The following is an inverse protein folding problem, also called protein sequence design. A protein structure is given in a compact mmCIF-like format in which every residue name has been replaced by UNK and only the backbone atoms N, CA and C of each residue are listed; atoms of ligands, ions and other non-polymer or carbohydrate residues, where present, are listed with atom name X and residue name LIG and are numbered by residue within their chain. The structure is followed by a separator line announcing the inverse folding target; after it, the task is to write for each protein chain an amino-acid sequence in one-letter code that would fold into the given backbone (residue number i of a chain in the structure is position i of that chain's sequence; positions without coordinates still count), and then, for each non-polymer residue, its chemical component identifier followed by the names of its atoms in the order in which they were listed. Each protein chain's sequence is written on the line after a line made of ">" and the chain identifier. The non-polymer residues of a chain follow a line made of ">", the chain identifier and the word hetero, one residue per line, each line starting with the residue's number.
data_IF_210858599168
#
_entry.id   IF_210858599168
#
_cell.length_a   1.000
_cell.length_b   1.000
_cell.length_c   1.000
_cell.angle_alpha   90.00
_cell.angle_beta   90.00
_cell.angle_gamma   90.00
#
_symmetry.space_group_name_H-M   'P 1'
#
loop_
_entity.id
_entity.type
_entity.pdbx_description
1 polymer ?
#
# COMPACT_ATOMS: atom_id res chain seq x y z
N UNK A 1 -27.36 -37.64 -21.24
CA UNK A 1 -25.88 -37.80 -20.51
C UNK A 1 -25.51 -36.29 -21.01
N UNK A 2 -26.00 -35.13 -21.59
CA UNK A 2 -25.35 -33.84 -21.63
C UNK A 2 -25.61 -33.25 -19.97
N UNK A 3 -26.47 -33.12 -19.21
CA UNK A 3 -26.58 -32.47 -17.72
C UNK A 3 -25.54 -32.86 -17.03
N UNK A 4 -24.88 -34.07 -17.26
CA UNK A 4 -23.70 -34.54 -15.96
C UNK A 4 -22.42 -33.91 -16.78
N UNK A 5 -22.22 -33.94 -18.39
CA UNK A 5 -20.92 -32.73 -18.50
C UNK A 5 -20.99 -32.13 -18.55
N UNK A 6 -22.27 -30.77 -18.00
CA UNK A 6 -22.07 -29.47 -17.65
C UNK A 6 -21.93 -29.24 -16.02
N UNK A 7 -22.38 -30.77 -15.20
CA UNK A 7 -22.24 -30.57 -13.93
C UNK A 7 -20.45 -30.75 -13.50
N UNK A 8 -19.84 -31.27 -14.29
CA UNK A 8 -18.53 -31.96 -14.14
C UNK A 8 -17.40 -30.60 -14.71
N UNK A 9 -18.02 -29.99 -15.80
CA UNK A 9 -17.27 -28.59 -15.92
C UNK A 9 -17.37 -27.78 -15.35
N UNK A 10 -18.78 -27.54 -14.15
CA UNK A 10 -18.70 -26.38 -13.34
C UNK A 10 -18.06 -27.00 -12.13
N UNK A 11 -18.14 -28.05 -11.63
CA UNK A 11 -17.11 -28.18 -10.42
C UNK A 11 -15.65 -28.41 -10.56
N UNK A 12 -14.99 -28.72 -11.80
CA UNK A 12 -13.95 -28.20 -12.16
C UNK A 12 -13.40 -26.78 -11.73
N UNK A 13 -14.25 -25.90 -12.91
CA UNK A 13 -14.35 -24.53 -12.70
C UNK A 13 -14.10 -23.74 -11.37
N UNK A 14 -14.93 -24.62 -10.34
CA UNK A 14 -15.15 -24.37 -8.94
C UNK A 14 -13.35 -24.81 -8.52
N UNK A 15 -13.61 -25.96 -8.57
CA UNK A 15 -12.53 -26.26 -7.78
C UNK A 15 -11.35 -25.98 -8.00
N UNK A 16 -11.17 -25.23 -9.80
CA UNK A 16 -9.95 -24.17 -10.19
C UNK A 16 -9.92 -22.98 -9.52
N UNK A 17 -11.10 -22.36 -9.42
CA UNK A 17 -11.45 -20.69 -8.69
C UNK A 17 -10.77 -21.04 -7.47
N UNK A 18 -11.06 -21.75 -6.31
CA UNK A 18 -11.18 -21.91 -5.36
C UNK A 18 -8.91 -22.48 -5.19
N UNK A 19 -8.71 -23.39 -5.68
CA UNK A 19 -7.05 -23.17 -6.32
C UNK A 19 -6.33 -22.10 -5.90
N UNK A 20 -6.88 -21.08 -7.21
CA UNK A 20 -6.20 -20.34 -7.53
C UNK A 20 -6.38 -18.85 -6.38
N UNK A 21 -7.40 -18.84 -5.66
CA UNK A 21 -7.51 -17.99 -4.70
C UNK A 21 -6.72 -18.65 -3.65
N UNK A 22 -6.66 -19.80 -3.10
CA UNK A 22 -5.91 -20.04 -1.93
C UNK A 22 -4.17 -19.90 -2.30
N UNK A 23 -3.96 -19.68 -3.63
CA UNK A 23 -2.30 -19.61 -4.03
C UNK A 23 -2.11 -17.84 -4.22
N UNK A 24 -3.42 -17.03 -4.04
CA UNK A 24 -3.24 -15.96 -3.96
C UNK A 24 -3.22 -14.98 -2.72
N UNK A 25 -3.78 -16.00 -1.66
CA UNK A 25 -3.40 -15.64 -0.30
C UNK A 25 -2.73 -16.52 0.60
N UNK A 26 -1.82 -17.64 0.11
CA UNK A 26 -0.59 -17.78 0.14
C UNK A 26 0.61 -17.07 -0.13
N UNK A 27 0.43 -16.78 -1.21
CA UNK A 27 2.46 -15.81 -2.26
C UNK A 27 1.88 -14.49 -1.08
N UNK A 28 0.53 -13.77 -0.31
CA UNK A 28 0.24 -12.67 -0.02
C UNK A 28 1.15 -12.48 1.35
N UNK A 29 0.85 -14.16 2.18
CA UNK A 29 1.23 -13.96 3.35
C UNK A 29 2.37 -14.57 3.41
N UNK A 30 3.31 -15.37 2.61
CA UNK A 30 3.91 -15.12 2.37
C UNK A 30 5.04 -14.39 2.02
N UNK A 31 4.53 -13.13 1.47
CA UNK A 31 5.33 -12.00 0.90
C UNK A 31 5.48 -11.19 2.81
N UNK A 32 4.34 -11.22 3.25
CA UNK A 32 4.45 -10.44 4.77
C UNK A 32 5.18 -11.28 5.50
N UNK A 33 5.22 -12.19 5.93
CA UNK A 33 6.31 -13.07 6.36
C UNK A 33 7.27 -12.65 6.21
N UNK A 34 7.77 -12.39 4.75
CA UNK A 34 9.09 -12.40 4.86
C UNK A 34 10.11 -10.80 4.96
N UNK A 35 8.43 -10.21 4.08
CA UNK A 35 8.96 -8.51 4.10
C UNK A 35 9.16 -8.05 6.16
N UNK A 36 8.07 -8.89 6.77
CA UNK A 36 8.87 -8.83 8.52
C UNK A 36 9.67 -9.44 8.96
N UNK A 37 10.19 -10.39 8.42
CA UNK A 37 11.25 -11.21 8.91
C UNK A 37 12.63 -10.08 8.49
N UNK A 38 12.67 -9.67 7.20
CA UNK A 38 13.79 -8.73 6.63
C UNK A 38 13.29 -7.52 7.79
N UNK A 39 12.66 -6.95 7.71
CA UNK A 39 12.10 -5.78 9.18
C UNK A 39 13.06 -6.17 9.73
N UNK A 40 12.53 -6.96 10.80
CA UNK A 40 12.66 -7.54 12.12
C UNK A 40 14.69 -7.66 12.40
N UNK A 41 14.97 -7.73 10.88
CA UNK A 41 16.82 -8.45 11.19
C UNK A 41 17.36 -7.17 10.51
N UNK A 42 17.00 -6.19 9.80
CA UNK A 42 17.54 -5.29 9.56
C UNK A 42 18.73 -4.16 10.34
N UNK A 43 19.69 -4.37 10.41
CA UNK A 43 20.68 -3.83 11.08
C UNK A 43 20.47 -1.87 11.51
N UNK A 44 20.42 -1.60 12.56
CA UNK A 44 20.40 -0.19 12.54
C UNK A 44 18.43 0.18 12.40
N UNK A 45 17.35 -0.96 12.42
CA UNK A 45 16.07 -0.49 12.17
C UNK A 45 15.48 -0.77 12.86
N UNK A 46 14.60 -0.44 14.29
CA UNK A 46 13.51 -1.07 14.64
C UNK A 46 12.23 -0.65 14.27
N UNK A 47 11.39 -1.62 14.11
CA UNK A 47 10.22 -1.78 13.26
C UNK A 47 9.00 -1.12 13.98
N UNK A 48 8.65 0.28 13.85
CA UNK A 48 7.30 0.57 14.99
C UNK A 48 6.17 0.24 14.19
N UNK A 49 5.87 0.70 12.74
CA UNK A 49 4.49 0.53 11.92
C UNK A 49 5.29 -0.28 10.28
N UNK A 50 4.91 -0.95 9.83
CA UNK A 50 5.02 -1.77 8.46
C UNK A 50 3.32 -1.61 7.86
N UNK A 51 3.44 -1.38 6.37
CA UNK A 51 2.54 -1.45 5.49
C UNK A 51 2.86 -2.73 4.89
N UNK A 52 2.47 -3.72 4.25
CA UNK A 52 2.27 -4.70 3.61
C UNK A 52 1.63 -4.68 1.99
N UNK A 53 1.86 -4.04 1.38
CA UNK A 53 1.09 -4.45 -0.31
C UNK A 53 0.97 -5.85 -0.62
N UNK A 54 0.12 -5.55 -1.49
CA UNK A 54 0.01 -6.99 -2.67
C UNK A 54 0.61 -6.84 -3.74
N UNK A 55 0.75 -7.57 -4.91
CA UNK A 55 1.06 -7.45 -5.73
C UNK A 55 0.55 -6.52 -6.89
N UNK A 56 0.77 -5.41 -7.33
CA UNK A 56 0.59 -4.37 -8.18
C UNK A 56 0.52 -4.92 -9.81
N UNK A 57 0.02 -3.85 -10.89
CA UNK A 57 -0.70 -3.31 -12.02
C UNK A 57 1.31 -3.79 -12.84
N UNK A 58 2.27 -3.29 -11.97
CA UNK A 58 3.76 -3.23 -12.45
C UNK A 58 4.16 -5.07 -12.25
N UNK A 59 3.69 -5.61 -11.64
CA UNK A 59 4.30 -7.05 -11.06
C UNK A 59 4.99 -7.23 -10.04
N UNK A 60 4.75 -6.05 -9.06
CA UNK A 60 6.06 -5.66 -8.07
C UNK A 60 5.07 -5.49 -6.64
N UNK A 61 5.58 -6.57 -5.77
CA UNK A 61 4.95 -6.49 -4.41
C UNK A 61 5.57 -5.65 -3.25
N UNK A 62 5.27 -4.71 -2.97
CA UNK A 62 6.23 -3.74 -2.20
C UNK A 62 5.52 -3.47 -0.58
N UNK A 63 6.35 -3.09 0.08
CA UNK A 63 6.31 -2.68 1.72
C UNK A 63 6.92 -1.44 2.04
N UNK A 64 6.53 -1.27 3.20
CA UNK A 64 7.15 0.13 3.71
C UNK A 64 7.19 -0.15 5.49
N UNK A 65 8.49 0.25 5.99
CA UNK A 65 7.92 0.33 7.74
C UNK A 65 8.57 1.64 7.95
N UNK A 66 8.37 1.86 9.13
CA UNK A 66 8.93 2.91 10.34
C UNK A 66 9.68 2.66 11.06
N UNK A 67 10.80 3.14 11.00
CA UNK A 67 11.05 2.94 13.12
C UNK A 67 11.08 4.88 13.39
N UNK A 68 10.33 4.92 14.57
CA UNK A 68 10.26 5.80 14.77
C UNK A 68 11.23 6.60 15.24
N UNK A 69 12.01 5.65 16.28
CA UNK A 69 12.78 5.93 17.12
C UNK A 69 13.96 6.65 16.53
N UNK A 70 14.48 6.75 15.13
CA UNK A 70 15.72 7.03 14.29
C UNK A 70 15.19 7.78 13.24
N UNK A 71 13.82 8.19 13.19
CA UNK A 71 13.34 8.54 12.22
C UNK A 71 13.58 8.12 10.85
N UNK A 72 13.10 6.78 10.87
CA UNK A 72 13.96 6.21 9.30
C UNK A 72 12.42 5.73 8.84
N UNK A 73 12.30 5.97 7.08
CA UNK A 73 11.71 4.85 6.59
C UNK A 73 12.49 3.82 5.63
N UNK A 74 12.00 2.43 5.96
CA UNK A 74 12.37 1.17 5.01
C UNK A 74 11.53 0.96 4.06
N UNK A 75 11.88 0.87 2.60
CA UNK A 75 11.04 0.56 1.26
C UNK A 75 11.79 -0.84 1.21
N UNK A 76 10.54 -1.73 0.94
CA UNK A 76 11.47 -2.99 0.58
C UNK A 76 10.71 -3.23 -0.60
N UNK A 77 11.08 -3.58 -1.92
CA UNK A 77 10.49 -4.51 -3.06
C UNK A 77 11.09 -5.99 -3.31
N UNK A 78 10.00 -7.09 -3.14
CA UNK A 78 10.44 -8.14 -3.38
C UNK A 78 11.29 -8.15 -4.69
N UNK A 79 10.73 -7.53 -5.66
CA UNK A 79 11.63 -7.76 -7.15
C UNK A 79 12.43 -7.23 -7.76
N UNK A 80 12.72 -6.38 -6.84
CA UNK A 80 14.57 -5.20 -7.44
C UNK A 80 15.50 -6.42 -6.87
N UNK A 81 16.97 -5.76 -7.43
CA UNK A 81 17.55 -6.26 -6.94
C UNK A 81 18.39 -5.21 -5.81
N UNK A 82 18.12 -4.92 -5.71
CA UNK A 82 18.43 -4.13 -4.59
C UNK A 82 17.22 -3.68 -3.84
N UNK A 83 16.97 -4.63 -3.14
CA UNK A 83 15.25 -4.68 -2.83
C UNK A 83 15.01 -4.20 -1.71
N UNK A 84 15.96 -3.40 -1.07
CA UNK A 84 15.50 -2.28 0.37
C UNK A 84 16.35 -0.72 0.05
N UNK A 85 15.71 0.09 0.50
CA UNK A 85 16.07 1.35 0.90
C UNK A 85 15.78 2.08 1.86
N UNK A 86 16.88 2.60 2.65
CA UNK A 86 16.75 3.40 4.28
C UNK A 86 16.69 4.94 3.91
N UNK A 87 15.75 5.44 4.20
CA UNK A 87 15.50 7.25 4.20
C UNK A 87 14.86 7.67 4.95
N UNK A 88 15.86 9.15 5.09
CA UNK A 88 15.76 9.80 6.65
C UNK A 88 13.92 10.12 6.53
N UNK A 89 13.88 10.91 7.49
CA UNK A 89 11.94 11.31 7.34
C UNK A 89 12.41 12.64 6.57
N UNK A 90 13.26 13.59 6.62
CA UNK A 90 13.40 14.83 6.33
C UNK A 90 13.52 14.38 4.66
N UNK A 91 13.40 13.43 3.79
CA UNK A 91 13.08 13.23 2.38
C UNK A 91 11.84 13.40 1.87
N UNK A 92 10.91 12.86 2.60
CA UNK A 92 9.48 12.59 2.85
C UNK A 92 9.00 13.82 2.25
N UNK A 93 8.29 14.39 0.93
CA UNK A 93 7.99 15.08 0.40
C UNK A 93 6.24 15.42 0.21
N UNK A 94 5.90 13.96 -0.17
CA UNK A 94 4.22 13.76 -0.28
C UNK A 94 3.69 12.24 -0.04
N UNK A 95 2.65 12.27 0.47
CA UNK A 95 1.78 11.25 0.43
C UNK A 95 0.48 11.36 -0.54
N UNK A 96 -0.07 10.34 -1.10
CA UNK A 96 -1.15 9.97 -1.90
C UNK A 96 -1.80 9.30 -2.12
N UNK A 97 -3.35 9.11 -1.48
CA UNK A 97 -4.15 8.13 -1.67
C UNK A 97 -4.65 7.95 -3.19
N UNK A 98 -5.05 6.56 -3.93
CA UNK A 98 -5.46 6.49 -4.98
C UNK A 98 -7.05 5.70 -4.93
N UNK A 99 -7.51 5.56 -5.61
CA UNK A 99 -8.79 4.56 -5.72
C UNK A 99 -9.39 4.52 -6.77
N UNK A 100 -8.52 3.09 -7.61
CA UNK A 100 -9.12 2.99 -9.16
C UNK A 100 -8.24 3.84 -9.64
N UNK A 101 -7.17 4.15 -9.75
CA UNK A 101 -6.26 5.50 -9.97
C UNK A 101 -6.57 6.56 -9.95
N UNK A 102 -7.27 7.08 -9.39
CA UNK A 102 -8.08 8.63 -9.19
C UNK A 102 -7.32 8.92 -7.83
N UNK A 103 -6.96 9.93 -7.79
CA UNK A 103 -6.32 10.48 -6.15
C UNK A 103 -7.70 11.02 -5.24
N UNK A 104 -7.90 10.70 -3.96
CA UNK A 104 -9.23 10.62 -3.49
C UNK A 104 -8.12 11.25 -2.34
N UNK A 105 -6.82 11.49 -1.72
CA UNK A 105 -6.07 12.26 -0.89
C UNK A 105 -4.72 12.54 -1.21
N UNK A 106 -4.37 13.62 -0.83
CA UNK A 106 -2.94 14.20 -1.26
C UNK A 106 -2.67 14.74 -0.06
N UNK A 107 -1.27 15.07 0.10
CA UNK A 107 -0.72 15.93 1.11
C UNK A 107 0.91 15.93 1.27
N UNK A 108 1.05 17.36 0.85
CA UNK A 108 2.56 17.36 0.58
C UNK A 108 3.29 18.74 1.02
N UNK A 109 4.43 18.88 1.46
CA UNK A 109 5.61 19.51 2.06
C UNK A 109 5.77 21.27 1.33
N UNK A 110 5.06 21.46 0.73
CA UNK A 110 4.28 22.35 -0.05
C UNK A 110 2.98 23.25 0.88
N UNK A 111 3.55 24.04 1.52
CA UNK A 111 2.43 24.61 2.90
C UNK A 111 1.18 24.69 2.27
N UNK A 112 0.61 24.58 1.26
CA UNK A 112 -0.42 24.89 0.42
C UNK A 112 -1.44 23.43 0.59
N UNK A 113 -2.13 23.45 1.32
CA UNK A 113 -3.01 22.51 1.67
C UNK A 113 -3.78 22.33 0.68
N UNK A 114 -3.79 21.68 -0.47
CA UNK A 114 -4.96 21.40 -1.61
C UNK A 114 -5.00 19.91 -0.98
N UNK A 115 -6.34 19.98 0.61
CA UNK A 115 -6.88 19.51 0.51
C UNK A 115 -7.99 19.13 -0.71
N UNK A 116 -7.74 17.68 -1.73
CA UNK A 116 -8.48 17.42 -2.19
C UNK A 116 -9.28 16.71 -1.80
N UNK A 117 -10.42 17.08 -0.69
CA UNK A 117 -11.34 15.76 -0.74
C UNK A 117 -12.43 16.01 -1.87
N UNK A 118 -12.22 14.96 -2.89
CA UNK A 118 -13.10 14.71 -3.97
C UNK A 118 -13.77 13.80 -3.12
N UNK A 119 -14.87 14.19 -1.80
CA UNK A 119 -15.56 13.81 -2.00
C UNK A 119 -17.05 13.72 -3.03
N UNK A 120 -16.06 12.99 -4.55
CA UNK A 120 -17.25 12.42 -5.60
C UNK A 120 -18.40 11.79 -4.47
N UNK A 121 -19.34 11.88 -4.06
CA UNK A 121 -20.02 11.16 -4.33
C UNK A 121 -20.51 10.24 -5.49
N UNK A 122 -19.50 9.05 -5.45
CA UNK A 122 -19.61 8.40 -6.65
C UNK A 122 -21.25 7.50 -6.43
N UNK A 123 -22.20 7.86 -7.56
CA UNK A 123 -23.33 7.13 -7.21
C UNK A 123 -23.86 6.12 -6.87
N UNK A 124 -24.48 5.46 -5.68
CA UNK A 124 -24.47 4.07 -5.09
C UNK A 124 -24.24 2.57 -6.19
N UNK A 125 -24.29 3.08 -7.56
CA UNK A 125 -24.32 2.06 -8.78
C UNK A 125 -23.10 2.03 -9.21
N UNK A 126 -21.76 2.59 -8.73
CA UNK A 126 -20.55 3.09 -9.51
C UNK A 126 -19.86 2.48 -8.22
N UNK A 127 -19.43 2.06 -7.43
CA UNK A 127 -18.76 1.83 -6.38
C UNK A 127 -18.13 -0.03 -6.85
N UNK A 128 -17.90 0.23 -7.99
CA UNK A 128 -16.96 -0.54 -8.08
C UNK A 128 -15.23 -0.75 -8.22
N UNK A 129 -14.55 -1.42 -6.40
CA UNK A 129 -13.30 -0.81 -6.57
C UNK A 129 -12.21 -2.05 -6.97
N UNK A 130 -11.51 -1.58 -7.76
CA UNK A 130 -10.36 -2.74 -7.93
C UNK A 130 -9.19 -2.61 -7.61
N UNK A 131 -8.58 -1.62 -7.60
CA UNK A 131 -7.56 -0.68 -6.74
C UNK A 131 -7.39 0.68 -5.66
N UNK A 132 -6.67 -0.12 -4.92
CA UNK A 132 -6.44 0.94 -3.60
C UNK A 132 -5.09 1.08 -3.66
N UNK A 133 -4.33 2.08 -3.12
CA UNK A 133 -2.85 2.35 -3.13
C UNK A 133 -2.96 3.24 -2.16
N UNK A 134 -1.38 3.54 -1.95
CA UNK A 134 -0.96 4.75 -1.17
C UNK A 134 0.24 4.74 -2.15
N UNK A 135 0.65 6.39 -2.35
CA UNK A 135 1.98 6.54 -3.22
C UNK A 135 3.03 7.30 -2.07
N UNK A 136 4.04 7.38 -1.94
CA UNK A 136 4.61 8.47 -0.98
C UNK A 136 5.98 8.86 -2.64
N UNK A 137 6.02 10.02 -2.39
CA UNK A 137 7.29 10.75 -3.33
C UNK A 137 7.94 11.13 -2.03
N UNK A 138 9.32 11.08 -2.42
CA UNK A 138 10.74 11.46 -1.69
C UNK A 138 11.90 12.74 -2.76
N UNK A 139 12.12 13.32 -1.95
CA UNK A 139 13.40 14.45 -2.08
C UNK A 139 14.86 12.99 -2.69
N UNK A 140 14.67 12.62 -3.65
CA UNK A 140 15.67 11.06 -3.39
C UNK A 140 15.71 11.09 -5.34
N UNK A 141 16.72 11.24 -5.99
CA UNK A 141 16.89 10.44 -7.15
C UNK A 141 16.82 9.08 -7.45
N UNK A 142 17.24 8.46 -6.17
CA UNK A 142 17.24 6.82 -6.34
C UNK A 142 15.87 6.22 -6.41
N UNK A 143 15.36 7.06 -5.38
CA UNK A 143 13.70 6.50 -5.63
C UNK A 143 12.78 7.63 -5.02
N UNK A 144 12.32 8.32 -5.92
CA UNK A 144 11.25 9.69 -6.45
C UNK A 144 10.10 9.55 -5.77
N UNK A 145 9.91 7.77 -5.92
CA UNK A 145 8.63 7.36 -5.99
C UNK A 145 8.16 6.12 -5.11
N UNK A 146 7.44 5.48 -4.45
CA UNK A 146 7.45 4.27 -3.82
C UNK A 146 5.89 3.89 -3.44
N UNK A 147 5.08 3.41 -4.35
CA UNK A 147 3.66 3.01 -4.50
C UNK A 147 3.62 1.66 -4.25
N UNK A 148 2.04 2.04 -3.21
CA UNK A 148 1.84 0.15 -2.22
C UNK A 148 0.22 0.13 -2.54
N UNK A 149 -0.08 -0.98 -3.68
CA UNK A 149 -1.21 -1.53 -3.46
C UNK A 149 -1.83 -2.09 -2.79
N UNK A 150 -2.97 -2.07 -1.56
CA UNK A 150 -3.23 -2.92 -0.75
C UNK A 150 -4.85 -3.38 -1.24
N UNK A 151 -4.85 -2.62 -2.54
CA UNK A 151 -6.01 -3.46 -3.41
C UNK A 151 -5.42 -3.75 -4.47
N UNK A 152 -5.93 -4.51 -5.39
CA UNK A 152 -5.27 -4.92 -6.77
C UNK A 152 -6.14 -6.39 -6.96
N UNK A 153 -7.18 -5.93 -7.87
CA UNK A 153 -8.11 -7.19 -8.52
C UNK A 153 -8.73 -6.95 -9.74
N UNK A 154 -9.08 -8.04 -10.85
CA UNK A 154 -9.65 -7.96 -11.93
C UNK A 154 -10.81 -8.05 -11.84
N UNK A 155 -11.69 -8.16 -10.54
CA UNK A 155 -12.97 -8.32 -10.29
C UNK A 155 -13.13 -7.23 -8.63
N UNK A 156 -14.36 -6.48 -8.62
CA UNK A 156 -14.75 -5.49 -7.80
C UNK A 156 -14.31 -6.32 -6.44
N UNK A 157 -14.02 -5.66 -5.32
CA UNK A 157 -13.74 -6.64 -3.97
C UNK A 157 -14.94 -6.09 -3.09
N UNK A 158 -15.20 -7.10 -2.34
CA UNK A 158 -16.45 -6.65 -1.57
C UNK A 158 -16.57 -5.83 -0.81
N UNK A 159 -17.41 -4.83 -0.39
CA UNK A 159 -17.69 -3.62 0.35
C UNK A 159 -16.98 -4.14 1.86
N UNK A 160 -16.99 -5.39 2.23
CA UNK A 160 -16.42 -5.37 3.54
C UNK A 160 -14.58 -5.23 3.75
N UNK A 161 -14.40 -6.11 2.63
CA UNK A 161 -12.69 -6.13 2.45
C UNK A 161 -12.44 -4.62 1.85
N UNK A 162 -13.18 -3.92 0.97
CA UNK A 162 -12.85 -2.84 0.33
C UNK A 162 -13.04 -1.53 2.18
N UNK A 163 -14.06 -1.70 2.95
CA UNK A 163 -13.83 -0.71 3.62
C UNK A 163 -12.46 -1.28 4.83
N UNK A 164 -12.17 -2.13 5.20
CA UNK A 164 -10.92 -2.30 6.15
C UNK A 164 -9.88 -2.71 5.51
N UNK A 165 -9.31 -2.21 3.77
CA UNK A 165 -8.40 -2.30 3.56
C UNK A 165 -8.36 -0.56 3.29
N UNK A 166 -9.40 0.24 2.70
CA UNK A 166 -9.15 1.95 2.89
C UNK A 166 -8.65 2.14 4.42
N UNK A 167 -9.50 1.73 5.24
CA UNK A 167 -8.95 1.90 6.90
C UNK A 167 -7.67 1.51 7.23
N UNK A 168 -6.79 0.78 6.94
CA UNK A 168 -5.07 0.83 6.85
C UNK A 168 -4.72 1.60 5.79
N UNK A 169 -5.51 1.61 4.46
CA UNK A 169 -4.55 2.65 3.69
C UNK A 169 -4.40 4.22 4.58
N UNK A 170 -5.87 4.82 4.79
CA UNK A 170 -6.14 5.60 5.23
C UNK A 170 -5.20 6.04 6.70
N UNK A 171 -4.87 5.04 7.71
CA UNK A 171 -3.89 5.49 8.76
C UNK A 171 -2.33 5.38 7.90
N UNK A 172 -2.21 4.65 7.41
CA UNK A 172 -0.76 4.88 6.19
C UNK A 172 -0.76 6.42 5.76
N UNK A 173 -2.03 6.66 4.96
CA UNK A 173 -1.61 8.07 4.71
C UNK A 173 -1.38 9.48 5.84
N UNK A 174 -2.19 9.17 6.88
CA UNK A 174 -2.26 9.77 8.13
C UNK A 174 -1.09 10.37 8.91
N UNK A 175 -0.27 8.78 9.26
CA UNK A 175 1.14 8.58 9.36
C UNK A 175 2.31 9.26 8.34
N UNK A 176 2.00 9.13 7.38
CA UNK A 176 2.80 9.83 6.32
C UNK A 176 2.60 11.59 6.59
N UNK A 177 1.40 11.92 6.63
CA UNK A 177 1.02 13.33 7.04
C UNK A 177 1.71 14.02 8.13
N UNK A 178 1.52 13.10 9.38
CA UNK A 178 2.27 13.43 10.52
C UNK A 178 3.58 13.45 10.55
N UNK A 179 4.56 12.77 9.30
CA UNK A 179 5.81 12.53 9.26
C UNK A 179 6.05 13.95 8.50
N UNK A 180 5.38 14.51 7.45
CA UNK A 180 6.14 16.01 7.00
C UNK A 180 5.81 16.83 7.95
N UNK A 181 4.37 17.06 8.45
CA UNK A 181 4.19 17.94 9.13
C UNK A 181 5.35 17.88 10.32
N UNK A 182 5.97 17.03 10.41
CA UNK A 182 6.85 16.57 11.51
C UNK A 182 8.18 17.63 11.39
N UNK A 183 8.73 17.49 9.85
CA UNK A 183 9.68 17.69 9.33
C UNK A 183 9.34 19.43 8.97
N UNK A 184 8.03 19.94 9.09
CA UNK A 184 8.09 21.25 8.51
C UNK A 184 8.08 22.16 9.90
N UNK A 185 8.11 21.49 10.98
CA UNK A 185 8.18 22.55 12.17
C UNK A 185 9.19 23.14 12.59
N UNK A 186 9.15 24.65 12.50
CA UNK A 186 10.67 25.43 12.90
C UNK A 186 11.43 24.49 13.86
N UNK A 187 12.57 23.96 13.59
CA UNK A 187 13.12 24.43 14.96
C UNK A 187 13.38 24.82 16.07
N UNK A 188 12.49 24.40 17.02
CA UNK A 188 12.59 25.82 18.26
C UNK A 188 14.23 25.49 18.65
N UNK A 189 15.18 26.61 18.25
CA UNK A 189 16.19 26.42 19.12
C UNK A 189 15.89 27.07 20.42
N UNK A 190 16.51 25.75 21.46
CA UNK A 190 16.21 25.63 22.97
C UNK A 190 17.24 26.40 23.28
N UNK A 191 17.22 27.80 23.56
CA UNK A 191 18.43 28.53 24.17
C UNK A 191 18.27 28.62 25.62
#
# INVERSE_FOLDING_TARGET
>A
MMIYASLAVIAVAFVLFFVIQQKKLKSSETFSKSAMGFFNNLDGFTMSYALFGIKGPSGHTRAMAIDTERELICLYDANEKKKHHMLDYSVLASSEVFENEISISFFSDDSKILKLNFEKELSEDSKRVFNLSVECKFVSDEIPSFKIYTIHSNNPVDNNEYLFKKEETNKWHHLMVKIIDYNNQPVKHID
#
